data_IF_618319561486
#
_entry.id   IF_618319561486
#
_cell.length_a   1.000
_cell.length_b   1.000
_cell.length_c   1.000
_cell.angle_alpha   90.00
_cell.angle_beta   90.00
_cell.angle_gamma   90.00
#
_symmetry.space_group_name_H-M   'P 1'
#
loop_
_entity.id
_entity.type
_entity.pdbx_description
1 polymer ?
#
# COMPACT_ATOMS: atom_id res chain seq x y z
N UNK A 1 18.49 6.15 -25.81
CA UNK A 1 18.04 5.86 -24.41
C UNK A 1 18.33 4.53 -23.65
N UNK A 2 18.39 4.69 -22.56
CA UNK A 2 19.27 3.06 -21.69
C UNK A 2 17.32 2.40 -21.50
N UNK A 3 17.91 1.00 -21.39
CA UNK A 3 17.06 0.37 -20.88
C UNK A 3 16.54 -0.15 -19.56
N UNK A 4 15.39 -0.51 -18.77
CA UNK A 4 15.04 -0.75 -17.20
C UNK A 4 15.96 -1.61 -16.99
N UNK A 5 16.74 -2.84 -17.36
CA UNK A 5 17.90 -3.27 -17.15
C UNK A 5 18.82 -2.97 -17.14
N UNK A 6 19.41 -1.72 -17.89
CA UNK A 6 20.79 -1.04 -17.82
C UNK A 6 19.98 -0.35 -16.38
N UNK A 7 18.81 0.10 -15.97
CA UNK A 7 18.98 1.07 -14.69
C UNK A 7 19.20 0.13 -12.98
N UNK A 8 18.66 -1.60 -13.84
CA UNK A 8 18.51 -2.08 -12.54
C UNK A 8 19.87 -2.59 -12.31
N UNK A 9 20.99 -2.95 -13.32
CA UNK A 9 22.40 -3.54 -13.11
C UNK A 9 23.00 -2.01 -12.87
N UNK A 10 23.04 -0.93 -13.09
CA UNK A 10 23.44 0.30 -12.96
C UNK A 10 23.48 1.10 -11.66
N UNK A 11 21.97 0.30 -10.83
CA UNK A 11 21.74 0.63 -9.48
C UNK A 11 21.03 2.40 -9.55
N UNK A 12 20.56 2.55 -10.68
CA UNK A 12 19.69 3.94 -11.38
C UNK A 12 18.65 3.98 -10.56
N UNK A 13 18.60 5.67 -10.22
CA UNK A 13 16.95 5.91 -9.58
C UNK A 13 15.73 5.46 -11.05
N UNK A 14 14.79 5.53 -10.42
CA UNK A 14 13.81 5.34 -11.61
C UNK A 14 12.79 6.86 -10.85
N UNK A 15 12.21 7.22 -11.72
CA UNK A 15 10.99 8.27 -11.67
C UNK A 15 9.40 7.00 -12.52
N UNK A 16 7.76 7.73 -11.96
CA UNK A 16 7.06 7.24 -12.67
C UNK A 16 6.78 7.51 -13.95
N UNK A 17 7.32 8.95 -14.50
CA UNK A 17 7.38 9.20 -16.02
C UNK A 17 8.69 9.30 -16.73
N UNK A 18 9.96 8.10 -16.17
CA UNK A 18 10.94 8.29 -17.53
C UNK A 18 10.63 7.29 -18.37
N UNK A 19 11.19 7.03 -19.81
CA UNK A 19 10.76 6.67 -20.40
C UNK A 19 11.94 5.76 -20.99
N UNK A 20 11.47 4.20 -21.06
CA UNK A 20 12.35 3.16 -21.11
C UNK A 20 12.71 2.94 -23.17
N UNK A 21 13.59 1.99 -23.30
CA UNK A 21 14.14 1.50 -24.68
C UNK A 21 13.57 0.01 -24.73
N UNK A 22 12.75 -0.24 -25.06
CA UNK A 22 12.63 -1.96 -25.32
C UNK A 22 12.56 -2.29 -26.58
N UNK A 23 12.30 -3.50 -27.16
CA UNK A 23 12.14 -3.88 -27.93
C UNK A 23 11.20 -3.41 -29.55
N UNK A 24 10.41 -2.87 -28.20
CA UNK A 24 9.11 -2.26 -29.39
C UNK A 24 9.03 -1.17 -29.83
N UNK A 25 10.38 -0.37 -28.96
CA UNK A 25 10.55 0.77 -29.25
C UNK A 25 10.38 1.46 -27.66
N UNK A 26 9.94 3.08 -27.38
CA UNK A 26 9.53 3.86 -26.03
C UNK A 26 8.76 3.18 -25.31
N UNK A 27 8.58 3.00 -24.19
CA UNK A 27 7.73 2.83 -23.15
C UNK A 27 7.72 3.72 -21.91
N UNK A 28 7.08 3.37 -20.84
CA UNK A 28 7.12 4.50 -20.30
C UNK A 28 7.01 3.37 -19.27
N UNK A 29 7.43 4.26 -18.07
CA UNK A 29 8.26 3.16 -16.68
C UNK A 29 7.17 2.71 -15.92
N UNK A 30 5.87 2.50 -16.06
CA UNK A 30 5.02 1.69 -15.84
C UNK A 30 4.78 0.70 -16.63
N UNK A 31 4.85 0.80 -17.67
CA UNK A 31 4.40 -0.38 -18.80
C UNK A 31 6.83 -1.34 -18.72
N UNK A 32 7.45 -0.66 -18.69
CA UNK A 32 9.10 -1.28 -18.40
C UNK A 32 8.36 -2.36 -17.40
N UNK A 33 8.29 -1.48 -16.01
CA UNK A 33 8.09 -2.38 -14.72
C UNK A 33 7.01 -3.51 -14.83
N UNK A 34 5.82 -3.27 -15.87
CA UNK A 34 4.80 -4.59 -15.66
C UNK A 34 5.34 -5.45 -16.52
N UNK A 35 6.24 -5.15 -18.09
CA UNK A 35 7.00 -6.24 -18.21
C UNK A 35 8.02 -7.01 -17.72
N UNK A 36 8.66 -6.31 -16.70
CA UNK A 36 9.64 -6.84 -15.79
C UNK A 36 9.07 -7.77 -14.55
N UNK A 37 8.13 -7.21 -14.12
CA UNK A 37 7.28 -8.29 -12.94
C UNK A 37 6.87 -9.45 -13.64
N UNK A 38 6.09 -9.17 -14.89
CA UNK A 38 5.66 -10.57 -15.83
C UNK A 38 6.55 -11.47 -15.28
N UNK A 39 7.82 -11.20 -16.07
CA UNK A 39 8.69 -12.00 -16.34
C UNK A 39 9.24 -12.61 -14.96
N UNK A 40 9.60 -11.69 -14.05
CA UNK A 40 10.05 -11.90 -12.38
C UNK A 40 9.05 -12.63 -12.36
N UNK A 41 7.77 -12.52 -11.88
CA UNK A 41 6.66 -13.23 -11.25
C UNK A 41 6.43 -14.98 -12.02
N UNK A 42 6.98 -15.03 -13.40
CA UNK A 42 6.80 -16.26 -14.25
C UNK A 42 8.09 -17.09 -13.83
N UNK A 43 9.18 -16.72 -13.38
CA UNK A 43 10.43 -16.69 -12.88
C UNK A 43 10.32 -17.79 -11.53
N UNK A 44 9.51 -16.68 -10.64
CA UNK A 44 9.75 -17.17 -9.37
C UNK A 44 8.21 -17.80 -9.48
N UNK A 45 7.38 -18.66 -10.04
CA UNK A 45 6.38 -19.09 -10.18
C UNK A 45 6.55 -20.76 -10.14
N UNK A 46 6.24 -21.69 -8.64
CA UNK A 46 6.59 -22.85 -8.76
C UNK A 46 5.63 -23.59 -9.80
N UNK A 47 6.07 -24.86 -10.06
CA UNK A 47 5.57 -25.29 -11.16
C UNK A 47 4.23 -26.47 -10.80
N UNK A 48 3.69 -26.49 -9.81
CA UNK A 48 2.01 -26.54 -8.88
C UNK A 48 1.43 -25.49 -8.97
N UNK A 49 1.64 -24.57 -9.51
CA UNK A 49 0.88 -23.15 -8.54
C UNK A 49 -0.46 -23.70 -9.70
N UNK A 50 -1.43 -22.96 -9.03
CA UNK A 50 -2.83 -22.79 -9.70
C UNK A 50 -2.53 -21.27 -10.15
N UNK A 51 -3.31 -21.00 -11.36
CA UNK A 51 -3.53 -20.01 -12.05
C UNK A 51 -4.67 -19.41 -11.57
N UNK A 52 -4.04 -18.31 -10.76
CA UNK A 52 -4.93 -16.96 -10.01
C UNK A 52 -4.84 -15.54 -11.10
N UNK A 53 -6.18 -15.05 -11.50
CA UNK A 53 -5.59 -13.87 -12.04
C UNK A 53 -4.36 -12.84 -11.45
N UNK A 54 -3.54 -12.46 -12.07
CA UNK A 54 -3.08 -11.35 -11.55
C UNK A 54 -2.93 -10.15 -12.19
N UNK A 55 -2.87 -9.31 -11.65
CA UNK A 55 -2.67 -7.63 -12.55
C UNK A 55 -1.72 -6.60 -11.67
N UNK A 56 -1.03 -6.11 -12.83
CA UNK A 56 0.04 -5.16 -12.21
C UNK A 56 -0.45 -3.43 -12.84
N UNK A 57 -0.08 -2.92 -11.42
CA UNK A 57 -0.07 -1.31 -11.67
C UNK A 57 1.19 -0.78 -10.70
N UNK A 58 0.97 0.75 -11.84
CA UNK A 58 2.49 1.53 -11.18
C UNK A 58 1.50 3.59 -11.28
N UNK A 59 1.28 4.08 -10.00
CA UNK A 59 0.87 5.43 -9.55
C UNK A 59 1.99 5.98 -8.62
N UNK A 60 1.50 7.71 -8.72
CA UNK A 60 2.53 8.31 -8.08
C UNK A 60 1.33 8.96 -7.06
N UNK A 61 2.02 8.87 -5.90
CA UNK A 61 1.30 10.24 -4.75
C UNK A 61 1.98 11.17 -3.89
N UNK A 62 1.75 12.19 -4.19
CA UNK A 62 2.58 13.26 -3.86
C UNK A 62 1.97 13.83 -2.40
N UNK A 63 2.25 13.75 -1.24
CA UNK A 63 2.30 14.59 -0.19
C UNK A 63 1.88 15.86 -0.33
N UNK A 64 2.56 16.58 -0.82
CA UNK A 64 2.91 18.13 -1.29
C UNK A 64 1.44 18.54 -1.51
N UNK A 65 0.86 18.13 -2.76
CA UNK A 65 -0.55 18.20 -3.67
C UNK A 65 -1.76 17.69 -2.38
N UNK A 66 -1.37 17.21 -1.29
CA UNK A 66 -2.29 17.33 -0.33
C UNK A 66 -3.31 18.44 0.13
N UNK A 67 -4.21 18.65 -0.14
CA UNK A 67 -5.59 19.62 0.52
C UNK A 67 -5.30 21.32 -0.96
N UNK A 68 -4.38 20.74 -2.01
CA UNK A 68 -4.37 21.16 -3.10
C UNK A 68 -5.45 20.94 -4.06
N UNK A 69 -5.14 19.64 -4.67
CA UNK A 69 -6.03 19.09 -5.20
C UNK A 69 -7.37 18.08 -4.47
N UNK A 70 -8.50 17.87 -4.92
CA UNK A 70 -9.38 17.08 -4.62
C UNK A 70 -8.97 15.86 -3.96
N UNK A 71 -8.67 15.07 -5.33
CA UNK A 71 -7.91 13.92 -5.20
C UNK A 71 -6.88 13.75 -6.06
N UNK A 72 -6.04 12.81 -5.81
CA UNK A 72 -4.84 12.33 -6.43
C UNK A 72 -5.13 10.71 -7.34
N UNK A 73 -4.78 10.56 -8.28
CA UNK A 73 -5.15 9.13 -8.87
C UNK A 73 -4.62 7.70 -7.73
N UNK A 74 -5.70 7.08 -7.17
CA UNK A 74 -5.43 5.63 -7.17
C UNK A 74 -5.72 4.77 -8.04
N UNK A 75 -4.53 4.37 -8.82
CA UNK A 75 -4.62 2.90 -9.12
C UNK A 75 -4.84 1.89 -8.83
N UNK A 76 -4.30 2.07 -7.51
CA UNK A 76 -4.31 0.41 -6.72
C UNK A 76 -5.82 0.57 -5.83
N UNK A 77 -6.20 1.27 -5.63
CA UNK A 77 -7.59 1.17 -5.69
C UNK A 77 -8.92 1.17 -6.43
N UNK A 78 -8.84 1.32 -7.51
CA UNK A 78 -9.42 1.48 -8.86
C UNK A 78 -9.24 0.13 -9.30
N UNK A 79 -7.72 -0.70 -9.67
CA UNK A 79 -7.78 -2.09 -9.81
C UNK A 79 -8.25 -2.93 -8.58
N UNK A 80 -8.58 -2.59 -7.36
CA UNK A 80 -8.94 -4.01 -6.45
C UNK A 80 -10.71 -3.75 -6.90
N UNK A 81 -11.38 -2.01 -6.67
CA UNK A 81 -12.84 -1.89 -7.38
C UNK A 81 -13.35 -3.12 -8.83
N UNK A 82 -12.43 -2.45 -10.19
CA UNK A 82 -12.07 -3.15 -11.26
C UNK A 82 -12.53 -4.64 -10.84
N UNK A 83 -11.53 -5.23 -10.35
CA UNK A 83 -11.54 -6.78 -9.61
C UNK A 83 -12.53 -7.50 -8.64
N UNK A 84 -13.25 -6.65 -7.99
CA UNK A 84 -14.38 -7.55 -6.41
C UNK A 84 -15.19 -8.16 -7.61
N UNK A 85 -15.23 -9.59 -7.10
CA UNK A 85 -16.10 -10.49 -7.68
C UNK A 85 -15.35 -11.32 -8.55
N UNK A 86 -14.27 -11.41 -8.81
CA UNK A 86 -12.98 -12.37 -9.19
C UNK A 86 -12.59 -13.14 -8.30
N UNK A 87 -12.59 -14.12 -8.09
CA UNK A 87 -12.14 -15.45 -7.12
C UNK A 87 -10.39 -15.19 -6.75
N UNK A 88 -10.03 -15.13 -5.76
CA UNK A 88 -8.50 -15.52 -5.92
C UNK A 88 -7.47 -14.10 -7.02
N UNK A 89 -8.34 -12.94 -6.97
CA UNK A 89 -7.54 -12.33 -7.69
C UNK A 89 -6.41 -11.74 -6.90
N UNK A 90 -5.39 -11.48 -7.84
CA UNK A 90 -4.36 -10.76 -7.31
C UNK A 90 -3.70 -9.37 -7.81
N UNK A 91 -3.75 -8.31 -6.90
CA UNK A 91 -3.60 -7.01 -7.48
C UNK A 91 -2.09 -6.61 -6.93
N UNK A 92 -1.04 -6.52 -7.91
CA UNK A 92 0.11 -6.16 -7.49
C UNK A 92 0.51 -4.52 -7.84
N UNK A 93 0.64 -3.70 -6.70
CA UNK A 93 1.42 -2.39 -7.64
C UNK A 93 2.09 -1.92 -6.58
N UNK A 94 2.87 -1.14 -7.22
CA UNK A 94 3.89 -0.49 -7.00
C UNK A 94 3.61 1.37 -7.21
N UNK A 95 4.12 2.01 -6.10
CA UNK A 95 3.76 3.77 -5.92
C UNK A 95 4.92 4.19 -5.88
N UNK A 96 4.92 5.05 -6.60
CA UNK A 96 5.94 6.42 -6.35
C UNK A 96 5.83 7.76 -5.39
N UNK A 97 5.85 7.19 -4.23
CA UNK A 97 5.55 8.23 -3.18
C UNK A 97 6.61 9.47 -2.81
N UNK A 98 6.25 10.77 -3.02
CA UNK A 98 6.70 11.85 -2.93
C UNK A 98 6.63 12.77 -2.10
N UNK A 99 7.01 13.21 -0.96
CA UNK A 99 7.36 13.93 -0.13
C UNK A 99 8.44 14.91 0.08
N UNK A 100 8.16 16.35 0.41
CA UNK A 100 9.08 17.51 0.42
C UNK A 100 10.38 17.15 0.66
N UNK A 101 10.74 15.80 1.25
CA UNK A 101 11.59 15.18 1.69
C UNK A 101 12.88 14.42 0.55
N UNK A 102 12.20 13.65 -0.68
CA UNK A 102 12.38 13.23 -1.49
C UNK A 102 11.21 11.96 -1.73
N UNK A 103 11.23 11.74 -2.87
CA UNK A 103 10.91 10.49 -3.20
C UNK A 103 11.30 8.76 -2.98
N UNK A 104 10.31 7.50 -3.49
CA UNK A 104 11.08 6.70 -2.75
C UNK A 104 9.37 5.81 -3.18
N UNK A 105 9.80 4.55 -3.61
CA UNK A 105 9.00 3.47 -3.99
C UNK A 105 8.76 2.34 -3.03
N UNK A 106 7.07 1.92 -3.05
CA UNK A 106 6.92 1.13 -2.15
C UNK A 106 5.90 0.43 -3.04
N UNK A 107 6.05 -1.42 -2.06
CA UNK A 107 4.89 -1.89 -2.70
C UNK A 107 3.48 -2.41 -2.14
N UNK A 108 2.35 -1.59 -2.58
CA UNK A 108 1.20 -3.04 -2.51
C UNK A 108 0.57 -3.72 -2.82
N UNK A 109 0.28 -5.12 -2.41
CA UNK A 109 -0.25 -6.32 -2.41
C UNK A 109 -1.37 -6.68 -2.31
N UNK A 110 -2.66 -6.76 -3.19
CA UNK A 110 -4.27 -7.21 -2.27
C UNK A 110 -4.21 -8.83 -2.85
N UNK A 111 -5.12 -9.49 -2.29
CA UNK A 111 -5.39 -10.83 -2.59
C UNK A 111 -6.94 -10.62 -2.32
N UNK A 112 -7.70 -11.07 -3.19
CA UNK A 112 -8.79 -11.46 -3.10
C UNK A 112 -9.53 -12.75 -2.71
N UNK A 113 -10.60 -12.93 -1.77
CA UNK A 113 -10.75 -14.20 -1.48
C UNK A 113 -11.50 -14.94 -2.50
N UNK A 114 -12.22 -16.58 -2.47
CA UNK A 114 -12.90 -17.58 -3.06
C UNK A 114 -14.13 -16.54 -3.66
N UNK A 115 -14.50 -15.77 -3.10
CA UNK A 115 -15.95 -14.70 -3.03
C UNK A 115 -15.21 -13.67 -4.03
N UNK A 116 -14.36 -13.41 -4.19
CA UNK A 116 -13.69 -11.83 -4.81
C UNK A 116 -13.86 -10.78 -4.21
N UNK A 117 -13.96 -11.18 -2.55
CA UNK A 117 -13.98 -9.49 -1.38
C UNK A 117 -12.59 -9.59 -1.47
N UNK A 118 -11.83 -8.26 -1.05
CA UNK A 118 -10.54 -8.19 -0.34
C UNK A 118 -10.32 -9.18 1.06
N UNK A 119 -9.55 -9.92 0.94
CA UNK A 119 -8.83 -10.57 1.76
C UNK A 119 -8.07 -10.16 2.57
N UNK A 120 -6.95 -9.84 2.16
CA UNK A 120 -5.50 -8.77 2.64
C UNK A 120 -5.02 -7.85 1.67
N UNK A 121 -4.41 -6.60 1.94
CA UNK A 121 -3.57 -6.24 1.47
C UNK A 121 -2.48 -5.85 2.32
N UNK A 122 -1.75 -6.23 1.61
CA UNK A 122 0.50 -6.25 2.40
C UNK A 122 1.23 -4.90 1.58
N UNK A 123 1.33 -4.12 2.24
CA UNK A 123 2.58 -2.82 2.05
C UNK A 123 3.48 -3.67 2.01
N UNK A 124 4.59 -3.51 1.51
CA UNK A 124 6.24 -3.38 1.82
C UNK A 124 6.79 -2.60 1.56
N UNK A 125 8.08 -1.99 2.25
CA UNK A 125 9.03 -0.84 2.16
C UNK A 125 10.56 -1.45 2.78
N UNK A 126 11.19 -0.91 1.67
CA UNK A 126 13.03 -1.79 1.94
C UNK A 126 13.54 -0.69 2.67
N UNK A 127 12.57 0.61 3.12
CA UNK A 127 13.46 1.11 4.46
C UNK A 127 12.11 1.33 5.53
N UNK A 128 12.82 1.10 6.45
CA UNK A 128 11.89 0.71 7.49
C UNK A 128 12.64 1.59 8.61
N UNK A 129 11.22 2.66 9.21
CA UNK A 129 11.72 3.29 10.84
C UNK A 129 11.22 2.00 12.31
N UNK A 130 11.60 1.64 13.10
CA UNK A 130 10.63 0.83 14.09
C UNK A 130 9.53 -0.28 13.80
N UNK A 131 10.33 -1.30 12.56
CA UNK A 131 9.84 -2.03 12.08
C UNK A 131 8.46 -1.50 10.88
N UNK A 132 8.27 -0.41 10.79
CA UNK A 132 7.24 0.63 10.28
C UNK A 132 7.89 1.05 8.64
N UNK A 133 7.33 1.02 7.31
CA UNK A 133 7.87 1.32 6.34
C UNK A 133 7.55 2.88 5.95
N UNK A 134 8.60 3.81 5.91
CA UNK A 134 9.40 5.29 5.99
C UNK A 134 8.06 5.36 4.89
N UNK A 135 7.34 5.21 3.62
CA UNK A 135 6.44 5.55 2.97
C UNK A 135 5.33 4.99 2.86
N UNK A 136 5.23 3.89 3.11
CA UNK A 136 4.38 2.65 2.93
C UNK A 136 3.06 3.08 4.65
N UNK A 137 4.13 3.26 5.56
CA UNK A 137 2.64 4.07 6.93
C UNK A 137 2.38 5.11 6.90
N UNK A 138 3.03 5.65 6.04
CA UNK A 138 2.60 7.46 5.95
C UNK A 138 0.93 7.49 4.79
N UNK A 139 1.56 6.42 3.45
CA UNK A 139 0.53 6.13 2.27
C UNK A 139 -0.57 5.44 3.60
N UNK A 140 -0.74 4.78 3.64
CA UNK A 140 -1.86 3.98 4.74
C UNK A 140 -2.38 5.44 5.47
N UNK A 141 -1.74 6.57 6.09
CA UNK A 141 -2.53 7.23 6.98
C UNK A 141 -2.83 8.44 5.89
N UNK A 142 -2.04 8.49 4.69
CA UNK A 142 -2.85 9.34 3.94
C UNK A 142 -4.07 9.22 3.20
N UNK A 143 -3.89 8.11 2.32
CA UNK A 143 -4.78 7.65 1.61
C UNK A 143 -6.15 7.48 1.68
N UNK A 144 -6.86 7.87 1.65
CA UNK A 144 -8.44 7.66 1.62
C UNK A 144 -8.66 5.96 1.72
N UNK A 145 -8.53 5.36 0.56
CA UNK A 145 -9.11 4.05 0.40
C UNK A 145 -7.94 3.04 1.60
N UNK A 146 -7.16 3.70 1.20
CA UNK A 146 -6.21 2.59 2.88
C UNK A 146 -6.74 2.60 3.81
N UNK A 147 -7.03 4.00 4.43
CA UNK A 147 -7.48 4.22 5.39
C UNK A 147 -9.00 3.28 5.63
N UNK A 148 -9.80 3.10 5.05
CA UNK A 148 -10.60 2.29 4.61
C UNK A 148 -10.81 1.30 4.61
N UNK A 149 -9.86 0.73 3.91
CA UNK A 149 -9.38 -0.74 4.47
C UNK A 149 -8.25 -1.06 5.30
N UNK A 150 -8.08 -0.35 6.62
CA UNK A 150 -7.12 -0.33 7.87
C UNK A 150 -6.85 -1.94 8.36
N UNK A 151 -8.38 -2.81 8.63
CA UNK A 151 -8.31 -3.76 8.97
C UNK A 151 -7.85 -5.01 8.56
N UNK A 152 -7.72 -4.55 7.01
CA UNK A 152 -7.56 -5.74 6.11
C UNK A 152 -5.81 -5.22 5.82
N UNK A 153 -5.23 -4.24 6.22
CA UNK A 153 -4.01 -4.05 5.90
C UNK A 153 -2.69 -4.80 7.12
N UNK A 154 -2.09 -5.26 6.30
CA UNK A 154 -0.71 -5.73 6.69
C UNK A 154 0.60 -5.43 6.70
N UNK A 155 1.65 -4.77 7.06
CA UNK A 155 2.90 -4.61 6.94
C UNK A 155 3.72 -5.36 7.35
N UNK A 156 4.44 -5.50 6.36
CA UNK A 156 5.64 -6.78 6.19
C UNK A 156 6.91 -6.01 5.98
N UNK A 157 8.17 -5.70 6.41
CA UNK A 157 9.03 -5.26 5.90
C UNK A 157 9.76 -5.94 5.34
N UNK A 158 10.25 -5.37 3.89
CA UNK A 158 10.98 -5.75 2.72
C UNK A 158 12.42 -6.35 2.85
N UNK A 159 13.27 -7.13 2.37
CA UNK A 159 14.53 -6.86 2.57
C UNK A 159 15.46 -5.35 2.22
N UNK A 160 15.82 -5.04 3.27
CA UNK A 160 16.27 -3.69 3.41
C UNK A 160 17.37 -3.61 2.67
N UNK A 161 16.71 -2.52 2.12
CA UNK A 161 17.67 -1.46 0.90
C UNK A 161 19.65 -0.92 1.60
N UNK A 162 20.38 -1.24 0.82
CA UNK A 162 21.01 -0.33 1.22
C UNK A 162 21.14 1.08 1.67
N UNK A 163 21.99 1.66 2.23
CA UNK A 163 21.72 3.37 2.98
C UNK A 163 21.71 3.87 1.63
N UNK A 164 21.42 4.97 1.31
CA UNK A 164 21.72 6.45 0.40
C UNK A 164 21.35 5.84 -0.99
N UNK A 165 21.25 4.34 -1.48
CA UNK A 165 20.71 4.07 -2.52
C UNK A 165 19.30 4.63 -3.15
N UNK A 166 19.55 4.77 -4.39
CA UNK A 166 18.20 5.17 -5.08
C UNK A 166 17.15 3.59 -5.67
N UNK A 167 17.56 2.54 -5.34
CA UNK A 167 17.28 1.22 -6.07
C UNK A 167 15.92 0.68 -4.99
N UNK A 168 15.06 1.54 -3.95
CA UNK A 168 13.97 1.19 -4.23
C UNK A 168 13.26 0.59 -4.82
N UNK A 169 12.97 1.17 -5.87
CA UNK A 169 12.12 0.42 -6.95
C UNK A 169 12.45 -1.47 -7.09
N UNK A 170 13.75 -1.65 -7.00
CA UNK A 170 14.19 -2.92 -7.56
C UNK A 170 13.42 -4.01 -6.19
N UNK A 171 13.88 -3.21 -5.19
CA UNK A 171 12.99 -4.05 -4.16
C UNK A 171 11.50 -3.97 -4.01
N UNK A 172 10.87 -2.92 -4.15
CA UNK A 172 9.25 -3.15 -4.60
C UNK A 172 8.87 -3.91 -5.41
N UNK A 173 9.92 -4.25 -6.24
CA UNK A 173 9.12 -4.69 -8.05
C UNK A 173 9.51 -6.62 -7.44
N UNK A 174 10.50 -6.94 -6.64
CA UNK A 174 11.39 -8.46 -6.54
C UNK A 174 9.94 -8.89 -5.17
N UNK A 175 9.61 -7.62 -3.93
CA UNK A 175 8.87 -8.18 -3.15
C UNK A 175 6.97 -8.53 -3.70
N UNK A 176 6.77 -7.39 -5.06
CA UNK A 176 5.63 -7.75 -5.78
C UNK A 176 5.67 -9.50 -6.19
N UNK A 177 6.87 -9.58 -7.35
CA UNK A 177 6.58 -10.90 -7.93
C UNK A 177 6.98 -11.85 -6.95
N UNK A 178 7.50 -11.36 -5.68
CA UNK A 178 7.57 -13.02 -4.80
C UNK A 178 5.75 -13.11 -3.95
N UNK A 179 5.30 -11.77 -4.04
CA UNK A 179 3.89 -12.29 -2.98
C UNK A 179 2.83 -12.70 -4.19
N UNK A 180 2.91 -12.22 -5.07
CA UNK A 180 1.91 -12.81 -6.34
C UNK A 180 2.44 -14.32 -7.13
N UNK A 181 3.87 -14.77 -6.75
CA UNK A 181 4.27 -16.40 -7.06
C UNK A 181 4.01 -17.13 -5.82
N UNK A 182 4.50 -16.96 -4.65
CA UNK A 182 4.68 -17.40 -3.40
C UNK A 182 3.73 -17.40 -2.33
N UNK A 183 2.87 -15.86 -2.29
CA UNK A 183 2.22 -15.24 -0.74
C UNK A 183 3.35 -14.99 -0.14
N UNK A 184 4.58 -14.81 -0.20
CA UNK A 184 5.68 -14.32 0.47
C UNK A 184 6.65 -13.33 0.16
N UNK A 185 6.97 -12.46 0.74
CA UNK A 185 7.96 -11.21 0.66
C UNK A 185 9.08 -11.80 0.43
N UNK A 186 9.99 -11.05 -0.61
CA UNK A 186 11.15 -12.04 -1.73
C UNK A 186 12.28 -11.73 -0.74
N UNK A 187 12.90 -13.57 -0.48
CA UNK A 187 14.52 -13.63 -0.01
C UNK A 187 15.14 -13.53 -1.04
N UNK A 188 16.37 -13.26 -1.34
CA UNK A 188 17.69 -13.35 -2.26
C UNK A 188 17.78 -14.97 -2.03
N UNK A 189 17.66 -15.41 -3.08
CA UNK A 189 18.62 -16.82 -3.46
C UNK A 189 19.69 -17.17 -3.93
N UNK A 190 20.05 -16.01 -4.31
CA UNK A 190 21.86 -16.22 -4.67
C UNK A 190 22.24 -15.40 -3.54
N UNK A 191 23.61 -15.36 -2.87
CA UNK A 191 24.16 -14.10 -2.30
C UNK A 191 24.71 -12.98 -2.97
N UNK A 192 24.39 -12.01 -2.95
CA UNK A 192 24.72 -10.81 -4.13
C UNK A 192 24.08 -9.37 -4.35
N UNK A 193 24.80 -8.94 -5.25
CA UNK A 193 23.54 -8.16 -5.55
C UNK A 193 22.24 -8.15 -5.89
N UNK A 194 20.79 -7.58 -5.57
CA UNK A 194 19.63 -7.70 -5.84
C UNK A 194 19.30 -7.60 -7.14
N UNK A 195 20.15 -6.57 -7.54
CA UNK A 195 19.63 -5.99 -9.01
C UNK A 195 20.68 -7.10 -10.48
N UNK A 196 21.22 -7.03 -9.55
CA UNK A 196 22.24 -8.12 -10.64
C UNK A 196 21.26 -9.54 -10.56
N UNK A 197 20.87 -10.15 -9.04
CA UNK A 197 20.23 -11.77 -9.32
C UNK A 197 19.00 -11.17 -10.01
N UNK A 198 17.97 -10.38 -9.63
CA UNK A 198 17.09 -9.98 -10.83
C UNK A 198 16.90 -9.98 -12.58
N UNK A 199 18.50 -9.37 -12.51
CA UNK A 199 18.20 -8.98 -14.02
C UNK A 199 18.97 -10.47 -14.83
N UNK A 200 19.22 -11.19 -13.94
CA UNK A 200 19.87 -12.72 -14.15
C UNK A 200 18.00 -13.25 -14.65
N UNK A 201 17.22 -13.25 -13.97
CA UNK A 201 15.73 -14.13 -13.92
C UNK A 201 15.21 -13.35 -15.80
N UNK A 202 15.29 -11.86 -15.35
CA UNK A 202 14.96 -10.86 -16.70
C UNK A 202 15.62 -11.36 -18.01
N UNK A 203 16.72 -11.97 -17.87
CA UNK A 203 17.34 -12.23 -19.56
C UNK A 203 17.26 -13.98 -19.66
N UNK A 204 16.46 -14.62 -18.63
CA UNK A 204 15.93 -16.18 -18.75
C UNK A 204 15.49 -16.01 -19.95
N UNK A 205 15.05 -16.90 -21.31
CA UNK A 205 14.02 -17.09 -21.74
C UNK A 205 13.61 -17.97 -21.09
N UNK A 206 11.77 -17.84 -20.76
CA UNK A 206 10.71 -18.92 -20.64
C UNK A 206 11.26 -20.09 -21.06
N UNK A 207 11.29 -21.09 -20.03
CA UNK A 207 11.83 -22.33 -20.60
C UNK A 207 10.63 -22.97 -22.02
N UNK A 208 11.78 -22.76 -22.91
CA UNK A 208 10.22 -23.12 -24.04
C UNK A 208 9.34 -24.49 -23.45
N UNK A 209 8.41 -24.67 -23.90
CA UNK A 209 7.32 -25.99 -23.02
C UNK A 209 7.37 -26.63 -23.63
N UNK A 210 8.12 -27.91 -23.34
CA UNK A 210 8.98 -29.29 -24.27
C UNK A 210 7.14 -29.79 -24.07
N UNK A 211 6.58 -29.60 -25.50
CA UNK A 211 5.69 -30.29 -25.93
C UNK A 211 6.09 -31.24 -25.75
N UNK A 212 5.50 -32.24 -24.71
CA UNK A 212 5.64 -33.55 -25.00
C UNK A 212 5.43 -34.20 -26.20
N UNK A 213 6.05 -34.66 -26.31
CA UNK A 213 5.92 -35.79 -28.20
C UNK A 213 4.82 -36.63 -27.86
N UNK A 214 3.79 -35.94 -28.42
CA UNK A 214 2.85 -36.60 -28.47
C UNK A 214 2.91 -37.06 -29.77
N UNK A 215 3.34 -38.38 -29.87
CA UNK A 215 3.52 -39.28 -30.90
C UNK A 215 2.31 -39.24 -32.34
N UNK A 216 2.31 -38.74 -33.58
CA UNK A 216 2.10 -38.63 -34.89
C UNK A 216 0.53 -39.42 -34.45
N UNK A 217 -0.53 -38.73 -35.20
CA UNK A 217 -1.27 -39.05 -35.98
C UNK A 217 -1.78 -37.72 -36.83
N UNK A 218 -2.19 -37.66 -37.86
CA UNK A 218 -2.34 -37.38 -39.01
C UNK A 218 -4.06 -37.08 -39.07
N UNK A 219 -5.20 -36.13 -38.12
CA UNK A 219 -6.57 -36.14 -39.02
C UNK A 219 -6.82 -34.25 -39.71
N UNK A 220 -7.28 -34.27 -40.42
CA UNK A 220 -7.57 -32.92 -41.32
C UNK A 220 -7.95 -31.97 -40.70
N UNK A 221 -7.94 -30.89 -41.65
CA UNK A 221 -8.82 -29.30 -40.69
C UNK A 221 -10.64 -29.68 -40.87
N UNK A 222 -11.13 -29.31 -40.01
CA UNK A 222 -12.55 -29.24 -40.09
C UNK A 222 -12.78 -27.60 -39.49
N UNK A 223 -13.60 -26.90 -40.32
CA UNK A 223 -13.84 -25.88 -39.97
C UNK A 223 -14.81 -25.36 -38.83
N UNK A 224 -14.38 -23.77 -38.21
CA UNK A 224 -15.22 -23.00 -37.34
C UNK A 224 -16.37 -22.93 -37.97
N UNK A 225 -17.40 -23.52 -36.99
CA UNK A 225 -18.62 -22.98 -36.69
C UNK A 225 -19.20 -22.75 -35.26
N UNK A 226 -19.31 -21.93 -34.43
CA UNK A 226 -20.46 -21.52 -33.28
C UNK A 226 -21.17 -22.47 -33.20
N UNK A 227 -21.49 -22.95 -31.77
CA UNK A 227 -23.09 -23.28 -31.20
C UNK A 227 -22.97 -23.11 -29.44
N UNK A 228 -23.81 -22.39 -28.95
CA UNK A 228 -24.29 -22.09 -27.94
C UNK A 228 -24.88 -23.32 -26.77
N UNK A 229 -24.41 -23.45 -25.78
CA UNK A 229 -24.78 -24.66 -25.07
C UNK A 229 -25.09 -24.20 -23.46
N UNK A 230 -26.68 -24.27 -23.06
CA UNK A 230 -27.18 -23.74 -21.93
C UNK A 230 -26.75 -25.24 -21.01
N UNK A 231 -27.15 -24.64 -19.53
CA UNK A 231 -26.52 -25.53 -18.13
C UNK A 231 -27.26 -26.65 -18.51
N UNK A 232 -26.12 -27.83 -17.73
CA UNK A 232 -27.42 -29.37 -17.51
C UNK A 232 -27.09 -29.24 -15.98
N UNK A 233 -28.22 -29.23 -15.08
CA UNK A 233 -28.80 -29.93 -13.95
C UNK A 233 -28.31 -31.54 -13.61
N UNK A 234 -27.60 -32.05 -12.75
CA UNK A 234 -28.15 -33.23 -11.82
C UNK A 234 -26.68 -33.50 -10.73
N UNK A 235 -27.84 -33.55 -9.34
CA UNK A 235 -27.16 -33.83 -8.24
C UNK A 235 -28.11 -35.22 -8.54
N UNK A 236 -27.64 -36.75 -7.69
CA UNK A 236 -26.95 -36.55 -6.17
C UNK A 236 -26.34 -38.28 -5.93
N UNK A 237 -25.77 -39.01 -4.94
CA UNK A 237 -25.98 -38.36 -3.41
C UNK A 237 -24.41 -38.55 -3.09
N UNK A 238 -23.94 -38.12 -1.91
CA UNK A 238 -23.95 -38.50 -0.45
C UNK A 238 -23.04 -39.66 -0.06
N UNK A 239 -22.18 -39.20 0.81
CA UNK A 239 -22.05 -40.22 2.18
C UNK A 239 -20.51 -39.28 3.05
N UNK A 240 -20.42 -37.81 3.99
CA UNK A 240 -20.25 -37.96 5.01
C UNK A 240 -18.61 -38.52 5.98
N UNK A 241 -18.13 -37.22 6.57
CA UNK A 241 -17.34 -38.18 7.71
C UNK A 241 -16.67 -36.23 8.08
N UNK A 242 -17.17 -35.14 8.17
CA UNK A 242 -17.38 -34.81 9.60
C UNK A 242 -15.65 -35.08 10.46
N UNK A 243 -15.62 -33.32 10.60
CA UNK A 243 -14.66 -33.00 11.92
C UNK A 243 -14.94 -31.35 11.72
N UNK A 244 -15.88 -30.45 13.55
CA UNK A 244 -16.42 -29.29 13.47
C UNK A 244 -15.00 -29.36 14.69
N UNK A 245 -15.10 -27.81 15.29
CA UNK A 245 -14.15 -27.20 16.27
C UNK A 245 -13.06 -26.17 16.09
N UNK A 246 -13.17 -24.70 16.03
CA UNK A 246 -13.52 -23.93 17.48
C UNK A 246 -14.09 -23.02 16.58
N UNK A 247 -15.65 -22.91 17.35
CA UNK A 247 -16.20 -21.63 18.56
C UNK A 247 -16.04 -20.45 18.42
N UNK A 248 -16.90 -19.97 17.98
CA UNK A 248 -17.01 -18.01 18.72
C UNK A 248 -16.38 -17.41 19.92
N UNK A 249 -15.91 -16.20 19.31
CA UNK A 249 -15.77 -15.56 20.64
C UNK A 249 -16.48 -13.71 19.94
N UNK A 250 -17.41 -13.85 20.50
CA UNK A 250 -18.14 -12.71 20.95
C UNK A 250 -17.52 -11.83 21.72
N UNK A 251 -17.07 -10.24 21.03
CA UNK A 251 -16.58 -9.69 22.02
C UNK A 251 -16.68 -7.85 21.96
N UNK A 252 -18.07 -7.74 22.22
CA UNK A 252 -18.59 -6.50 22.45
C UNK A 252 -17.68 -5.29 22.33
N UNK A 253 -18.93 -4.56 20.94
CA UNK A 253 -18.78 -3.18 20.63
C UNK A 253 -18.78 -2.50 21.93
N UNK A 254 -18.42 -1.93 22.61
CA UNK A 254 -17.96 -0.54 23.15
C UNK A 254 -16.63 0.62 23.07
N UNK A 255 -17.81 1.35 22.35
CA UNK A 255 -17.36 3.25 22.43
C UNK A 255 -16.02 3.24 22.42
N UNK A 256 -14.92 3.57 21.59
CA UNK A 256 -13.99 4.61 21.63
C UNK A 256 -14.22 5.97 20.97
N UNK A 257 -15.11 6.74 21.24
CA UNK A 257 -15.08 8.04 20.69
C UNK A 257 -14.55 8.95 21.31
N UNK A 258 -13.19 9.00 21.95
CA UNK A 258 -13.08 10.41 22.85
C UNK A 258 -11.08 10.66 23.34
N UNK A 259 -10.46 9.97 21.99
CA UNK A 259 -9.24 10.28 21.73
C UNK A 259 -8.78 11.22 20.78
N UNK A 260 -9.45 11.88 19.55
CA UNK A 260 -8.87 12.52 18.65
C UNK A 260 -9.02 13.76 19.49
N UNK A 261 -9.17 14.42 20.14
CA UNK A 261 -10.26 15.72 20.38
C UNK A 261 -8.51 15.99 21.30
N UNK A 262 -7.98 15.11 22.17
CA UNK A 262 -6.81 15.75 22.97
C UNK A 262 -5.57 15.23 22.44
N UNK A 263 -5.70 14.55 21.25
CA UNK A 263 -4.22 14.59 20.03
C UNK A 263 -4.51 15.90 19.46
N UNK A 264 -5.36 16.37 19.02
CA UNK A 264 -5.59 18.07 17.74
C UNK A 264 -5.14 18.68 19.11
N UNK A 265 -5.47 19.11 20.38
CA UNK A 265 -5.46 20.14 21.03
C UNK A 265 -3.68 19.96 21.55
N UNK A 266 -3.40 19.11 22.29
CA UNK A 266 -1.77 19.37 22.59
C UNK A 266 -1.11 19.38 21.55
N UNK A 267 -0.97 18.93 19.58
CA UNK A 267 -0.47 19.14 19.21
C UNK A 267 -0.80 20.62 18.78
N UNK A 268 -1.82 21.41 18.86
CA UNK A 268 -1.78 22.61 18.53
C UNK A 268 -0.99 23.01 19.63
N UNK A 269 -1.09 22.99 20.67
CA UNK A 269 -0.50 23.85 22.43
C UNK A 269 0.81 22.90 21.78
N UNK A 270 1.53 22.67 21.71
CA UNK A 270 3.02 22.02 20.78
C UNK A 270 3.76 23.10 20.14
N UNK A 271 2.45 23.37 18.70
CA UNK A 271 3.16 24.23 17.75
C UNK A 271 3.30 25.40 18.24
N UNK A 272 1.78 25.98 19.16
CA UNK A 272 2.08 27.14 19.36
C UNK A 272 3.33 27.84 20.42
N UNK A 273 3.60 26.76 21.56
CA UNK A 273 4.47 27.52 22.38
C UNK A 273 5.99 26.76 21.39
N UNK A 274 6.27 26.40 20.17
CA UNK A 274 7.36 26.01 19.59
C UNK A 274 7.65 27.31 18.52
N UNK A 275 6.63 27.87 18.23
CA UNK A 275 6.18 29.09 17.53
C UNK A 275 6.98 30.72 18.25
N UNK A 276 6.22 30.73 19.45
CA UNK A 276 6.50 31.93 20.31
C UNK A 276 7.93 31.93 20.95
N UNK A 277 8.51 30.64 20.87
CA UNK A 277 10.15 30.05 21.10
C UNK A 277 10.60 30.95 20.26
N UNK A 278 10.41 30.08 18.67
CA UNK A 278 11.43 30.90 17.49
C UNK A 278 10.82 32.28 17.11
N UNK A 279 9.65 32.84 17.02
CA UNK A 279 9.72 34.50 17.17
C UNK A 279 10.12 34.89 18.48
N UNK A 280 10.47 34.96 19.49
CA UNK A 280 11.34 35.21 20.64
C UNK A 280 12.60 35.14 19.98
N UNK A 281 13.13 34.33 19.57
CA UNK A 281 14.37 34.05 18.65
C UNK A 281 14.95 34.87 17.59
N UNK A 282 14.17 34.84 17.19
CA UNK A 282 13.78 36.26 15.83
C UNK A 282 13.76 37.41 16.27
N UNK A 283 13.47 37.98 17.07
CA UNK A 283 13.62 39.05 17.74
C UNK A 283 14.86 39.40 18.57
N UNK A 284 15.66 38.54 18.92
CA UNK A 284 17.01 38.53 19.57
C UNK A 284 18.61 39.09 18.35
N UNK A 285 18.04 38.63 16.93
CA UNK A 285 18.56 38.59 15.90
C UNK A 285 18.60 40.49 15.75
N UNK A 286 19.79 41.04 16.00
CA UNK A 286 19.80 42.62 16.03
C UNK A 286 19.24 43.26 14.61
N UNK A 287 18.55 42.94 13.65
CA UNK A 287 18.28 42.93 12.49
C UNK A 287 17.12 43.61 11.92
N UNK A 288 16.97 45.03 11.00
CA UNK A 288 15.88 45.75 11.02
C UNK A 288 14.48 45.04 10.71
N UNK A 289 14.65 43.79 9.96
CA UNK A 289 13.81 42.69 9.08
C UNK A 289 13.04 41.59 10.25
N UNK A 290 14.17 41.73 11.77
CA UNK A 290 13.55 40.70 12.83
C UNK A 290 12.31 41.32 13.71
N UNK A 291 11.91 42.61 13.64
CA UNK A 291 10.99 43.39 14.39
C UNK A 291 9.60 42.42 14.15
N UNK A 292 9.32 42.91 12.42
CA UNK A 292 7.51 43.00 12.09
C UNK A 292 7.80 41.28 11.86
N UNK A 293 8.73 40.26 11.46
CA UNK A 293 8.70 39.18 11.49
C UNK A 293 8.52 38.25 12.80
N UNK A 294 9.23 38.86 14.06
CA UNK A 294 9.23 37.98 15.47
C UNK A 294 7.67 38.35 15.92
N UNK A 295 6.98 40.11 15.82
CA UNK A 295 5.66 39.59 16.14
C UNK A 295 4.78 39.01 15.07
N UNK A 296 4.94 38.86 14.12
CA UNK A 296 4.22 38.17 13.48
C UNK A 296 4.01 36.75 13.97
N UNK A 297 5.51 36.36 14.27
CA UNK A 297 5.05 34.48 14.52
C UNK A 297 4.90 34.62 15.58
N UNK A 298 5.25 35.78 17.01
CA UNK A 298 4.50 35.52 18.29
C UNK A 298 2.89 35.67 18.19
N UNK A 299 2.37 36.77 17.36
CA UNK A 299 0.81 36.45 17.46
C UNK A 299 0.47 35.40 16.51
N UNK A 300 0.91 34.56 15.63
CA UNK A 300 0.43 33.62 15.52
C UNK A 300 0.76 32.02 16.47
N UNK A 301 1.72 32.56 17.23
CA UNK A 301 1.84 31.26 18.10
C UNK A 301 0.90 31.49 19.20
N UNK A 302 0.22 32.68 19.76
CA UNK A 302 -0.65 32.90 20.82
C UNK A 302 -1.89 32.13 19.95
N UNK A 303 -2.41 32.48 19.03
CA UNK A 303 -3.54 32.29 18.49
C UNK A 303 -3.65 30.48 18.48
N UNK A 304 -2.30 29.90 18.10
CA UNK A 304 -2.23 28.24 18.00
C UNK A 304 -2.45 27.65 19.38
N UNK A 305 -1.62 28.58 20.24
CA UNK A 305 -1.48 28.14 21.78
C UNK A 305 -2.84 28.24 22.41
N UNK A 306 -3.68 29.33 22.14
CA UNK A 306 -5.38 29.73 22.53
C UNK A 306 -6.15 28.51 21.51
N UNK A 307 -6.28 28.33 20.86
CA UNK A 307 -6.76 27.77 20.29
C UNK A 307 -6.43 26.00 20.51
N UNK A 308 -5.28 25.64 20.51
CA UNK A 308 -5.25 24.40 21.34
C UNK A 308 -6.13 24.35 22.80
N UNK A 309 -5.59 25.47 23.37
CA UNK A 309 -6.15 25.54 24.91
C UNK A 309 -7.96 25.05 24.83
N UNK A 310 -8.36 25.90 24.00
CA UNK A 310 -10.14 25.85 23.53
C UNK A 310 -10.47 24.24 23.41
N UNK A 311 -9.75 23.89 22.55
CA UNK A 311 -10.02 22.56 22.22
C UNK A 311 -10.03 21.38 23.43
N UNK A 312 -8.54 21.94 23.68
CA UNK A 312 -8.48 21.20 25.43
C UNK A 312 -9.40 20.64 26.59
N UNK A 313 -10.00 22.11 26.38
CA UNK A 313 -11.31 22.31 27.93
C UNK A 313 -12.14 22.17 27.33
N UNK A 314 -12.73 21.92 25.58
CA UNK A 314 -13.65 21.63 25.16
C UNK A 314 -14.31 20.08 25.09
N UNK A 315 -12.65 19.53 25.28
CA UNK A 315 -12.67 18.18 25.51
C UNK A 315 -12.93 17.39 26.63
N UNK A 316 -12.42 18.36 27.88
CA UNK A 316 -12.99 17.97 29.52
C UNK A 316 -14.39 18.61 29.29
N UNK A 317 -15.22 19.40 28.92
CA UNK A 317 -16.38 19.46 29.77
C UNK A 317 -17.23 18.70 29.19
N UNK A 318 -17.19 18.32 27.60
CA UNK A 318 -17.60 17.28 27.10
C UNK A 318 -17.22 15.94 27.70
N UNK A 319 -16.84 15.59 28.39
CA UNK A 319 -16.07 14.33 29.52
C UNK A 319 -17.37 14.74 30.70
N UNK A 320 -17.50 15.70 31.22
CA UNK A 320 -18.29 15.88 32.83
C UNK A 320 -19.61 15.65 32.13
N UNK A 321 -19.94 16.06 31.21
CA UNK A 321 -21.64 16.07 30.68
C UNK A 321 -21.90 14.32 30.72
N UNK A 322 -20.89 13.50 29.59
CA UNK A 322 -21.04 12.35 29.67
C UNK A 322 -21.17 11.41 30.66
N UNK A 323 -20.50 11.70 31.83
CA UNK A 323 -20.46 10.85 33.27
C UNK A 323 -21.71 11.51 34.13
N UNK A 324 -21.99 12.61 33.87
CA UNK A 324 -23.32 13.00 34.87
C UNK A 324 -24.87 12.49 33.99
N UNK A 325 -24.81 12.32 32.41
CA UNK A 325 -25.95 11.66 32.38
C UNK A 325 -26.17 10.21 32.00
N UNK A 326 -24.60 9.32 32.41
CA UNK A 326 -24.71 8.10 32.58
C UNK A 326 -25.05 7.63 33.74
N UNK A 327 -24.85 8.17 35.32
CA UNK A 327 -24.86 8.09 36.29
C UNK A 327 -26.47 8.96 36.73
N UNK A 328 -27.27 9.42 36.15
CA UNK A 328 -29.00 9.44 35.94
C UNK A 328 -29.70 8.19 35.36
N UNK A 329 -28.90 7.24 34.34
CA UNK A 329 -29.87 6.80 33.50
C UNK A 329 -29.54 5.71 34.36
N UNK A 330 -28.73 5.08 34.99
CA UNK A 330 -28.10 4.04 35.79
C UNK A 330 -29.07 3.87 37.07
N UNK A 331 -29.39 5.24 37.67
CA UNK A 331 -30.08 4.99 38.63
C UNK A 331 -31.87 4.94 38.30
N UNK A 332 -32.31 4.68 36.96
CA UNK A 332 -33.47 4.76 36.75
C UNK A 332 -34.14 3.30 36.88
N UNK A 333 -32.64 2.53 36.56
CA UNK A 333 -33.01 1.15 36.05
C UNK A 333 -33.17 -0.17 36.97
N UNK A 334 -33.52 0.17 38.23
CA UNK A 334 -33.79 -0.81 39.51
C UNK A 334 -35.13 -1.01 39.85
N UNK A 335 -35.99 -0.34 39.51
CA UNK A 335 -37.15 -0.50 40.14
C UNK A 335 -38.14 -1.11 39.06
N UNK A 336 -38.21 -2.59 38.87
CA UNK A 336 -39.45 -3.12 38.17
C UNK A 336 -39.24 -4.38 39.02
#
# INVERSE_FOLDING_TARGET
MATLLQFMQNHLAIGLHDTFAEDIGTVTAEEALSNAFIKLHTALTPHHYLKSPVVFSADSFDETLIGLLESQEDKFAEQIVLNLGNPHAKICHMRHYTTEKGSHWHALFAQLDETGEIQKITLTDSRTLTSQGITASRDIQLNPFLQAQRKKIEFIPGLQQPSKTPICWIYSLANLASLASTGRVYEPQQGGDLGEELSQFLKQEPPLRTQAKASAKSSKPINSTTFFYQPSTSIPPTIEEETQFFIDNTHSLQKKKSSSLNVIGGSLLLFGAGTLVAGGLVLTAALAISIPLGFSLIALGLILTLTGAIVLTAGCIKKAEVVEESTLTMLNGYCA
#
